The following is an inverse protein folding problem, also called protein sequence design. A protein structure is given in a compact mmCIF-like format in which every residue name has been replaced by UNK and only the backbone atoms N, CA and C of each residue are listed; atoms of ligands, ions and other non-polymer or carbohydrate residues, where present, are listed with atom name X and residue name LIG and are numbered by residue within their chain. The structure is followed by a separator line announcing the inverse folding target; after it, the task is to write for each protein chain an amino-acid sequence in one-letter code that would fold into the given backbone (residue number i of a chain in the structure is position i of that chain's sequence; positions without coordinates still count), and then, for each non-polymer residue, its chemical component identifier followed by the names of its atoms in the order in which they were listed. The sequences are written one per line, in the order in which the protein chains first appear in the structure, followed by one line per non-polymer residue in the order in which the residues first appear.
data_IF_700948150098
#
_entry.id   IF_700948150098
#
_cell.length_a   1.000
_cell.length_b   1.000
_cell.length_c   1.000
_cell.angle_alpha   90.00
_cell.angle_beta   90.00
_cell.angle_gamma   90.00
#
_symmetry.space_group_name_H-M   'P 1'
#
loop_
_entity.id
_entity.type
_entity.pdbx_description
1 polymer ?
#
# COMPACT_ATOMS: atom_id res chain seq x y z
N UNK A 1 1.31 7.49 4.07
CA UNK A 1 1.81 8.29 5.14
C UNK A 1 1.70 9.88 4.64
N UNK A 2 1.46 10.23 3.61
CA UNK A 2 0.46 11.57 3.59
C UNK A 2 -0.95 11.59 3.84
N UNK A 3 -1.55 10.34 3.38
CA UNK A 3 -2.96 9.65 3.54
C UNK A 3 -3.22 9.81 5.54
N UNK A 4 -2.43 9.30 5.99
CA UNK A 4 -2.47 9.55 7.44
C UNK A 4 -1.71 10.49 8.09
N UNK A 5 -1.38 11.83 7.61
CA UNK A 5 -1.17 12.58 7.72
C UNK A 5 -2.64 13.91 7.72
N UNK A 6 -2.41 13.53 6.43
CA UNK A 6 -3.79 14.25 5.91
C UNK A 6 -5.28 13.96 6.70
N UNK A 7 -5.75 12.59 7.15
CA UNK A 7 -6.50 12.25 7.65
C UNK A 7 -6.02 13.09 9.18
N UNK A 8 -4.74 13.20 10.02
CA UNK A 8 -4.65 13.78 11.27
C UNK A 8 -4.95 15.33 10.86
N UNK A 9 -4.89 16.08 9.72
CA UNK A 9 -5.39 17.39 9.85
C UNK A 9 -6.51 17.82 9.24
N UNK A 10 -7.10 16.92 8.55
CA UNK A 10 -8.49 16.70 8.74
C UNK A 10 -9.55 16.68 10.05
N UNK A 11 -8.73 15.85 10.71
CA UNK A 11 -9.75 15.80 12.13
C UNK A 11 -9.05 15.96 13.08
N UNK A 12 -8.11 17.20 13.28
CA UNK A 12 -7.13 17.98 13.89
C UNK A 12 -8.19 18.32 15.45
N UNK A 13 -9.39 18.67 15.11
CA UNK A 13 -10.29 19.34 16.63
C UNK A 13 -10.80 18.05 17.10
N UNK A 14 -11.21 17.17 16.49
CA UNK A 14 -11.89 15.45 16.87
C UNK A 14 -10.44 14.99 17.74
N UNK A 15 -9.42 15.06 17.30
CA UNK A 15 -7.85 14.49 17.44
C UNK A 15 -7.86 15.43 19.29
N UNK A 16 -7.69 16.53 19.01
CA UNK A 16 -7.76 17.64 20.33
C UNK A 16 -8.25 17.41 21.61
N UNK A 17 -9.69 17.09 20.70
CA UNK A 17 -10.76 16.94 22.09
C UNK A 17 -10.66 15.87 22.59
N UNK A 18 -10.33 15.00 22.07
CA UNK A 18 -9.81 13.74 22.56
C UNK A 18 -8.61 13.29 22.99
N UNK A 19 -7.92 14.08 23.06
CA UNK A 19 -6.35 14.02 24.00
C UNK A 19 -6.39 14.51 24.97
N UNK A 20 -7.20 16.30 24.89
CA UNK A 20 -7.29 16.67 26.23
C UNK A 20 -8.08 16.32 27.22
N UNK A 21 -9.98 15.02 26.61
CA UNK A 21 -9.92 14.44 27.59
C UNK A 21 -9.23 13.32 27.95
N UNK A 22 -8.38 12.62 27.41
CA UNK A 22 -7.52 11.69 27.58
C UNK A 22 -6.68 12.51 29.21
N UNK A 23 -5.47 13.50 28.64
CA UNK A 23 -5.42 14.19 29.78
C UNK A 23 -5.83 14.83 31.25
N UNK A 24 -6.98 15.03 31.14
CA UNK A 24 -7.94 15.51 32.00
C UNK A 24 -8.08 14.66 32.92
N UNK A 25 -8.05 13.01 32.51
CA UNK A 25 -8.13 11.46 33.41
C UNK A 25 -6.92 11.47 34.01
N UNK A 26 -5.85 11.99 33.51
CA UNK A 26 -4.30 11.03 33.35
C UNK A 26 -3.58 12.34 34.08
N UNK A 27 -3.50 12.57 34.83
CA UNK A 27 -2.51 13.71 35.76
C UNK A 27 -1.30 13.61 36.35
N UNK A 28 -1.09 12.00 36.07
CA UNK A 28 0.35 11.41 36.28
C UNK A 28 0.72 10.26 35.04
N UNK A 29 1.83 10.33 35.31
CA UNK A 29 2.51 9.38 34.52
C UNK A 29 2.58 7.59 35.43
N UNK A 30 1.40 6.86 34.96
CA UNK A 30 1.23 5.53 35.20
C UNK A 30 1.45 4.13 34.45
N UNK A 31 1.78 2.93 34.59
CA UNK A 31 2.00 1.80 34.51
C UNK A 31 0.63 1.40 33.51
N UNK A 32 -0.74 1.65 34.26
CA UNK A 32 -1.92 1.39 33.61
C UNK A 32 -2.53 2.05 32.76
N UNK A 33 -2.24 2.89 32.40
CA UNK A 33 -2.68 4.16 31.08
C UNK A 33 -2.01 3.72 30.26
N UNK A 34 -0.47 3.74 29.90
CA UNK A 34 0.32 2.80 29.38
C UNK A 34 0.00 1.38 28.94
N UNK A 35 -0.63 0.23 29.73
CA UNK A 35 -0.92 -0.86 29.39
C UNK A 35 -2.67 -0.57 28.77
N UNK A 36 -3.58 0.60 29.05
CA UNK A 36 -4.80 0.75 28.20
C UNK A 36 -4.55 1.08 27.44
N UNK A 37 -3.64 2.51 26.79
CA UNK A 37 -3.85 3.10 25.69
C UNK A 37 -2.52 2.79 24.73
N UNK A 38 -3.29 1.42 24.02
CA UNK A 38 -2.18 1.01 22.92
C UNK A 38 -1.34 2.20 21.77
N UNK A 39 -2.04 3.49 21.63
CA UNK A 39 -1.21 4.58 20.96
C UNK A 39 -0.11 5.46 21.55
N UNK A 40 -0.46 5.49 22.95
CA UNK A 40 1.19 6.29 24.21
C UNK A 40 2.49 5.05 23.83
N UNK A 41 3.26 5.70 23.21
CA UNK A 41 4.60 5.02 22.94
C UNK A 41 5.67 5.85 24.07
N UNK A 42 5.59 6.46 24.56
CA UNK A 42 6.48 7.23 25.85
C UNK A 42 5.94 8.07 26.20
N UNK A 43 6.54 8.04 27.87
CA UNK A 43 5.57 9.67 28.84
C UNK A 43 6.66 9.81 29.82
N UNK A 44 6.74 11.36 30.05
CA UNK A 44 8.27 11.45 30.81
C UNK A 44 7.27 12.84 31.59
N UNK A 45 8.54 13.61 32.66
CA UNK A 45 8.14 14.62 33.05
C UNK A 45 9.63 15.30 32.86
N UNK A 46 9.19 16.29 32.83
CA UNK A 46 10.21 17.70 32.63
C UNK A 46 10.10 18.78 33.52
N UNK A 47 10.95 19.53 33.62
CA UNK A 47 10.62 20.43 34.83
C UNK A 47 10.52 21.92 34.15
N UNK A 48 10.45 23.00 35.09
CA UNK A 48 10.67 23.95 34.63
C UNK A 48 11.71 24.88 33.92
N UNK A 49 13.03 24.30 33.83
CA UNK A 49 14.18 24.38 33.15
C UNK A 49 14.08 23.57 31.77
N UNK A 50 13.65 22.87 31.64
CA UNK A 50 13.20 21.57 30.77
C UNK A 50 14.44 20.68 30.57
N UNK A 51 14.47 20.14 31.94
CA UNK A 51 15.18 18.90 31.95
C UNK A 51 14.88 17.78 32.58
N UNK A 52 14.36 16.91 32.22
CA UNK A 52 13.78 15.57 32.29
C UNK A 52 14.26 14.99 33.74
N UNK A 53 13.26 15.15 34.60
CA UNK A 53 13.44 14.93 36.21
C UNK A 53 13.10 13.39 36.40
N UNK A 54 12.24 12.80 35.22
CA UNK A 54 11.70 11.32 36.02
C UNK A 54 11.97 10.55 34.93
N UNK A 55 12.38 9.19 35.22
CA UNK A 55 12.15 8.27 33.99
C UNK A 55 10.74 8.19 33.78
N UNK A 56 10.96 7.79 32.22
CA UNK A 56 9.52 7.80 31.69
C UNK A 56 9.11 6.64 31.11
N UNK A 57 8.12 5.85 30.95
CA UNK A 57 7.54 4.56 30.41
C UNK A 57 8.10 4.98 28.73
N UNK A 58 8.64 3.77 28.04
CA UNK A 58 8.29 3.50 27.11
C UNK A 58 8.46 2.09 26.72
N UNK A 59 7.16 1.88 25.52
CA UNK A 59 7.23 0.86 24.82
C UNK A 59 8.22 -0.18 24.63
N UNK A 60 8.96 0.12 23.38
CA UNK A 60 10.37 -0.22 23.80
C UNK A 60 11.30 -0.05 24.56
N UNK A 61 11.22 0.14 25.93
CA UNK A 61 12.25 -0.10 26.83
C UNK A 61 11.88 0.74 27.87
N UNK A 62 12.75 0.88 29.29
CA UNK A 62 12.51 2.00 30.48
C UNK A 62 13.56 3.23 29.77
N UNK A 63 12.64 3.94 29.68
CA UNK A 63 13.73 5.79 29.59
C UNK A 63 14.32 5.56 31.08
N UNK A 64 15.87 5.35 30.79
CA UNK A 64 16.47 5.74 31.71
C UNK A 64 16.71 7.42 32.39
N UNK A 65 17.22 7.39 33.80
CA UNK A 65 16.55 8.58 34.30
C UNK A 65 18.20 9.26 33.86
N UNK A 66 18.43 10.36 32.72
CA UNK A 66 19.09 10.82 32.63
C UNK A 66 18.66 12.42 32.41
N UNK A 67 19.02 13.72 33.20
CA UNK A 67 19.27 14.62 32.63
C UNK A 67 19.81 15.32 31.94
N UNK A 68 18.46 15.29 30.52
CA UNK A 68 18.88 15.67 29.13
C UNK A 68 18.13 16.75 29.47
N UNK A 69 19.02 17.83 28.47
CA UNK A 69 18.44 18.79 28.09
C UNK A 69 17.32 18.84 27.33
N UNK A 70 16.10 19.13 27.07
CA UNK A 70 14.88 19.24 26.11
C UNK A 70 14.82 20.69 26.14
N UNK A 71 15.47 21.75 26.42
CA UNK A 71 15.41 22.95 26.13
C UNK A 71 14.95 23.38 24.45
N UNK A 72 15.70 22.55 23.40
CA UNK A 72 15.69 23.12 22.12
C UNK A 72 14.55 22.51 21.19
N UNK A 73 13.70 21.71 22.18
CA UNK A 73 12.37 21.39 21.65
C UNK A 73 10.86 21.93 22.53
N UNK A 74 11.29 22.98 23.64
CA UNK A 74 10.48 24.18 23.75
C UNK A 74 10.35 25.48 23.76
N UNK A 75 11.28 25.79 23.11
CA UNK A 75 12.21 27.41 22.64
C UNK A 75 10.55 28.36 22.04
N UNK A 76 9.87 26.90 21.40
CA UNK A 76 8.42 27.96 20.91
C UNK A 76 7.45 27.15 21.01
N UNK A 77 6.99 26.79 22.16
CA UNK A 77 6.06 25.80 23.06
C UNK A 77 5.10 27.38 23.35
N UNK A 78 4.10 27.35 22.41
CA UNK A 78 2.57 28.00 22.76
C UNK A 78 1.80 27.19 23.07
N UNK A 79 0.95 27.32 24.22
CA UNK A 79 0.07 26.65 25.20
C UNK A 79 -1.05 27.43 24.52
N UNK A 80 -2.06 26.19 24.33
CA UNK A 80 -3.25 26.56 24.20
C UNK A 80 -4.32 25.66 25.31
N UNK A 81 -4.85 26.14 26.22
CA UNK A 81 -5.62 25.61 27.48
C UNK A 81 -4.54 24.89 28.24
N UNK A 82 -3.60 24.94 28.05
CA UNK A 82 -2.09 24.48 29.16
C UNK A 82 -2.13 23.20 28.68
N UNK A 83 -2.39 22.91 27.61
CA UNK A 83 -1.52 21.68 26.11
C UNK A 83 -1.02 22.41 25.10
N UNK A 84 -0.33 21.67 24.58
CA UNK A 84 0.48 21.54 22.82
C UNK A 84 0.57 20.31 22.23
N UNK A 85 0.45 20.23 20.96
CA UNK A 85 -0.39 19.21 20.31
C UNK A 85 1.32 19.72 19.52
N UNK A 86 2.62 18.97 19.11
CA UNK A 86 3.36 19.37 18.28
C UNK A 86 3.14 18.72 16.86
N UNK A 87 3.00 18.97 15.59
CA UNK A 87 3.64 18.75 14.39
C UNK A 87 3.65 17.18 14.15
N UNK A 88 3.67 16.30 13.74
CA UNK A 88 3.77 15.01 12.80
C UNK A 88 5.45 14.78 12.96
N UNK A 89 5.93 14.21 13.41
CA UNK A 89 7.02 13.98 13.24
C UNK A 89 8.09 12.39 13.63
N UNK A 90 9.04 12.13 13.39
CA UNK A 90 9.00 10.43 13.44
C UNK A 90 10.17 10.81 14.55
N UNK A 91 9.83 9.92 15.91
CA UNK A 91 9.78 9.50 17.10
C UNK A 91 11.22 8.80 17.16
N UNK A 92 12.41 9.42 17.93
CA UNK A 92 13.71 8.77 17.71
C UNK A 92 13.91 7.78 18.09
N UNK A 93 13.63 6.64 18.92
CA UNK A 93 13.57 5.39 19.45
C UNK A 93 13.27 4.63 18.64
N UNK A 94 11.29 4.70 18.78
CA UNK A 94 10.65 3.68 17.64
C UNK A 94 10.70 3.75 16.14
N UNK A 95 11.30 4.94 15.56
CA UNK A 95 11.27 5.23 13.94
C UNK A 95 9.77 5.11 13.99
N UNK A 96 8.71 5.13 14.15
CA UNK A 96 7.49 5.71 13.93
C UNK A 96 6.91 7.52 14.29
N UNK A 97 5.84 7.20 12.99
CA UNK A 97 5.36 8.61 13.01
C UNK A 97 4.09 9.14 14.11
N UNK A 98 4.65 9.44 15.04
CA UNK A 98 4.42 10.40 16.41
C UNK A 98 3.59 12.12 16.45
N UNK A 99 3.01 11.99 17.55
CA UNK A 99 3.17 13.32 17.76
C UNK A 99 2.96 13.25 19.43
N UNK A 100 3.85 14.70 20.01
CA UNK A 100 3.98 14.82 21.01
C UNK A 100 3.17 15.88 22.01
N UNK A 101 2.81 15.49 22.83
CA UNK A 101 1.55 16.18 23.39
C UNK A 101 1.77 16.75 24.86
N UNK A 102 2.23 17.97 25.07
CA UNK A 102 2.94 18.64 26.38
C UNK A 102 1.91 18.55 27.13
N UNK A 103 1.73 19.04 28.17
CA UNK A 103 0.54 19.44 29.42
C UNK A 103 1.35 19.96 30.48
N UNK A 104 1.14 21.69 30.58
CA UNK A 104 1.89 22.41 31.81
C UNK A 104 0.87 21.74 33.49
N UNK A 105 1.64 21.63 34.28
CA UNK A 105 1.54 21.36 35.75
C UNK A 105 2.41 21.74 36.67
N UNK A 106 1.81 21.96 38.07
CA UNK A 106 2.43 22.39 38.85
C UNK A 106 4.01 22.70 38.97
N UNK A 107 4.69 21.57 38.80
CA UNK A 107 5.88 21.17 38.87
C UNK A 107 7.15 20.93 37.08
N UNK A 108 6.32 22.15 36.33
CA UNK A 108 6.67 21.57 35.08
C UNK A 108 5.68 21.29 33.76
N UNK A 109 6.56 20.13 33.35
CA UNK A 109 5.54 19.84 32.10
C UNK A 109 5.61 17.94 31.66
N UNK A 110 4.17 17.74 31.47
CA UNK A 110 4.36 16.21 31.11
C UNK A 110 4.09 16.28 29.50
N UNK A 111 4.59 15.28 29.26
CA UNK A 111 5.12 14.48 27.38
C UNK A 111 4.75 13.53 27.38
N UNK A 112 3.69 13.40 26.73
CA UNK A 112 3.41 12.10 25.75
C UNK A 112 3.58 11.99 24.38
N UNK A 113 4.45 10.78 23.82
CA UNK A 113 4.47 10.62 22.71
C UNK A 113 3.97 9.79 22.24
N UNK A 114 2.63 10.09 21.13
CA UNK A 114 1.76 9.59 20.80
C UNK A 114 1.74 8.76 19.07
N UNK A 115 1.65 7.46 18.90
CA UNK A 115 1.48 6.91 17.88
C UNK A 115 0.26 7.49 16.92
N UNK A 116 0.70 8.27 15.79
CA UNK A 116 -0.35 8.70 15.11
C UNK A 116 -1.44 7.74 14.76
N UNK A 117 -0.60 6.64 13.94
CA UNK A 117 -1.57 5.37 13.47
C UNK A 117 -2.45 4.69 14.74
N UNK A 118 -2.27 4.05 15.81
CA UNK A 118 -2.68 3.88 16.80
C UNK A 118 -4.09 4.99 17.64
N UNK A 119 -3.39 5.98 17.36
CA UNK A 119 -4.79 7.09 18.24
C UNK A 119 -5.58 7.19 16.79
N UNK A 120 -5.33 7.20 15.55
CA UNK A 120 -6.29 7.23 14.32
C UNK A 120 -7.04 6.08 14.41
N UNK A 121 -6.70 4.51 15.02
CA UNK A 121 -7.29 3.30 15.41
C UNK A 121 -8.29 3.44 15.95
N UNK A 122 -8.35 4.02 17.56
CA UNK A 122 -8.84 4.32 18.41
C UNK A 122 -9.83 5.20 18.44
N UNK A 123 -9.84 5.94 17.95
CA UNK A 123 -11.37 7.16 17.25
C UNK A 123 -11.49 6.47 16.20
N UNK A 124 -11.95 5.20 15.53
CA UNK A 124 -12.06 4.95 14.65
C UNK A 124 -12.02 5.52 13.30
N UNK A 125 -11.08 6.37 12.49
CA UNK A 125 -10.82 7.16 11.69
C UNK A 125 -10.28 7.03 10.55
N UNK A 126 -9.90 5.22 10.76
CA UNK A 126 -9.20 4.15 10.37
C UNK A 126 -9.43 2.94 10.98
N UNK A 127 -10.11 2.34 10.05
CA UNK A 127 -10.26 1.03 10.50
C UNK A 127 -8.97 0.06 10.10
N UNK A 128 -8.61 -0.41 11.21
CA UNK A 128 -7.40 -1.21 10.73
C UNK A 128 -7.34 -2.88 12.03
N UNK A 129 -7.91 -2.98 11.40
CA UNK A 129 -8.18 -4.85 12.71
C UNK A 129 -7.56 -5.60 11.56
N UNK A 130 -6.02 -6.37 12.71
CA UNK A 130 -5.61 -7.04 12.31
C UNK A 130 -5.95 -8.53 11.40
N UNK A 131 -7.31 -8.76 12.33
CA UNK A 131 -8.45 -10.06 11.67
C UNK A 131 -8.61 -9.86 10.32
N UNK A 132 -9.05 -8.52 10.06
CA UNK A 132 -9.64 -8.41 8.52
C UNK A 132 -8.23 -8.05 7.74
N UNK A 133 -6.95 -7.59 7.99
CA UNK A 133 -5.60 -7.98 7.41
C UNK A 133 -5.60 -9.73 7.07
N UNK A 134 -5.34 -10.65 8.17
CA UNK A 134 -5.12 -11.53 7.80
C UNK A 134 -6.46 -12.46 6.89
N UNK A 135 -7.29 -11.89 7.05
CA UNK A 135 -8.53 -13.17 5.79
C UNK A 135 -8.26 -12.53 4.94
N UNK A 136 -8.41 -11.11 4.59
CA UNK A 136 -7.78 -10.51 2.68
C UNK A 136 -6.56 -11.17 2.65
N UNK A 137 -5.63 -10.85 3.36
CA UNK A 137 -4.66 -11.81 3.07
C UNK A 137 -4.37 -13.13 2.50
N UNK A 138 -4.86 -13.72 3.47
CA UNK A 138 -5.50 -15.58 3.07
C UNK A 138 -6.42 -15.27 1.77
N UNK A 139 -7.32 -14.91 1.72
CA UNK A 139 -8.21 -14.77 0.25
C UNK A 139 -7.69 -14.39 -1.28
N UNK A 140 -6.77 -13.42 -1.17
CA UNK A 140 -6.03 -12.86 -2.22
C UNK A 140 -4.94 -14.15 -2.35
N UNK A 141 -4.21 -14.71 -1.21
CA UNK A 141 -3.37 -15.58 -1.46
C UNK A 141 -4.01 -17.12 -1.95
N UNK A 142 -5.18 -17.26 -2.02
CA UNK A 142 -5.61 -18.54 -2.55
C UNK A 142 -5.80 -18.22 -3.83
N UNK A 143 -6.43 -16.88 -4.02
CA UNK A 143 -7.14 -16.44 -5.27
C UNK A 143 -5.54 -16.45 -6.45
N UNK A 144 -4.63 -15.76 -5.76
CA UNK A 144 -3.32 -15.63 -6.86
C UNK A 144 -2.60 -16.90 -6.59
N UNK A 145 -2.56 -17.76 -6.28
CA UNK A 145 -2.44 -19.57 -5.98
C UNK A 145 -2.95 -19.93 -7.43
N UNK A 146 -4.30 -19.68 -7.17
CA UNK A 146 -5.43 -20.49 -8.27
C UNK A 146 -4.69 -20.23 -9.50
N UNK A 147 -4.67 -18.86 -9.39
CA UNK A 147 -4.18 -18.22 -10.91
C UNK A 147 -2.72 -18.72 -11.42
N UNK A 148 -1.79 -19.06 -10.63
CA UNK A 148 -1.03 -19.30 -11.40
C UNK A 148 -0.57 -20.77 -11.41
N UNK A 149 -1.22 -21.77 -11.26
CA UNK A 149 -2.13 -23.32 -11.42
C UNK A 149 -2.39 -23.37 -12.86
N UNK A 150 -3.75 -21.90 -13.09
CA UNK A 150 -4.39 -21.98 -13.67
C UNK A 150 -3.58 -21.48 -15.47
N UNK A 151 -2.27 -20.49 -14.80
CA UNK A 151 -1.17 -20.10 -15.74
C UNK A 151 -0.20 -21.37 -16.19
N UNK A 152 0.01 -22.16 -15.36
CA UNK A 152 0.93 -23.10 -15.73
C UNK A 152 1.01 -23.95 -16.65
N UNK A 153 -0.48 -24.37 -16.41
CA UNK A 153 -1.67 -25.33 -17.01
C UNK A 153 -1.45 -24.63 -18.52
N UNK A 154 -2.01 -23.52 -18.89
CA UNK A 154 -1.93 -23.01 -20.00
C UNK A 154 -1.05 -22.99 -21.02
N UNK A 155 0.34 -22.50 -19.97
CA UNK A 155 1.40 -22.48 -20.75
C UNK A 155 1.92 -23.98 -21.31
N UNK A 156 1.76 -24.97 -20.19
CA UNK A 156 2.50 -26.80 -20.19
C UNK A 156 1.32 -26.78 -21.49
N UNK A 157 -0.07 -26.34 -21.79
CA UNK A 157 -0.92 -26.53 -23.01
C UNK A 157 -0.30 -26.28 -24.52
N UNK A 158 0.33 -25.11 -24.21
CA UNK A 158 1.04 -24.28 -25.30
C UNK A 158 1.88 -24.97 -25.72
N UNK A 159 3.00 -25.15 -25.04
CA UNK A 159 4.29 -26.58 -25.01
C UNK A 159 3.81 -27.51 -25.50
N UNK A 160 2.90 -28.41 -25.21
CA UNK A 160 2.15 -29.74 -25.73
C UNK A 160 1.72 -29.68 -27.11
N UNK A 161 1.24 -28.46 -27.41
CA UNK A 161 1.12 -27.97 -28.55
C UNK A 161 2.57 -27.87 -29.62
N UNK A 162 3.34 -27.18 -29.44
CA UNK A 162 5.04 -27.34 -29.76
C UNK A 162 5.06 -28.77 -30.05
N UNK A 163 4.74 -29.60 -29.10
CA UNK A 163 5.98 -30.84 -29.07
C UNK A 163 4.62 -31.39 -30.53
N UNK A 164 3.61 -31.71 -30.56
CA UNK A 164 2.82 -32.65 -31.27
C UNK A 164 2.70 -31.72 -32.60
N UNK A 165 3.00 -30.68 -32.89
CA UNK A 165 3.77 -30.53 -34.24
C UNK A 165 5.11 -30.89 -34.71
N UNK A 166 5.98 -30.32 -33.56
CA UNK A 166 7.64 -30.77 -33.76
C UNK A 166 7.35 -32.51 -34.19
N UNK A 167 6.54 -33.03 -33.59
CA UNK A 167 7.04 -34.65 -33.81
C UNK A 167 5.44 -34.74 -35.04
N UNK A 168 5.75 -34.13 -35.64
CA UNK A 168 4.32 -34.25 -36.94
C UNK A 168 3.23 -34.97 -36.71
N UNK A 169 2.51 -34.95 -35.59
CA UNK A 169 1.67 -35.53 -35.12
C UNK A 169 0.20 -34.37 -35.20
N UNK A 170 0.93 -33.32 -35.99
CA UNK A 170 -0.73 -32.36 -36.27
C UNK A 170 -1.09 -32.27 -37.45
N UNK A 171 -2.35 -32.64 -37.81
CA UNK A 171 -3.19 -32.53 -38.98
C UNK A 171 -3.36 -30.97 -39.72
N UNK A 172 -3.31 -30.28 -38.65
CA UNK A 172 -3.45 -28.85 -38.78
C UNK A 172 -2.41 -27.64 -38.31
N UNK A 173 -1.37 -27.19 -39.17
CA UNK A 173 -0.47 -27.02 -38.32
C UNK A 173 -0.59 -25.41 -38.01
N UNK A 174 -1.32 -24.64 -39.02
CA UNK A 174 -1.59 -23.36 -38.45
C UNK A 174 -2.53 -22.90 -37.23
N UNK A 175 -3.59 -24.08 -37.14
CA UNK A 175 -4.38 -24.07 -35.84
C UNK A 175 -3.52 -24.47 -34.90
N UNK A 176 -2.86 -25.32 -35.02
CA UNK A 176 -1.75 -26.11 -33.86
C UNK A 176 -1.08 -24.82 -33.15
N UNK A 177 -0.22 -24.25 -34.09
CA UNK A 177 0.64 -23.10 -33.81
C UNK A 177 -0.41 -21.86 -33.07
N UNK A 178 -1.62 -21.34 -33.80
CA UNK A 178 -2.41 -20.38 -33.32
C UNK A 178 -2.33 -21.16 -31.58
N UNK A 179 -3.40 -21.84 -31.65
CA UNK A 179 -3.58 -22.06 -29.90
C UNK A 179 -2.41 -22.64 -29.45
N UNK A 180 -1.47 -22.63 -29.46
CA UNK A 180 -0.36 -22.74 -28.73
C UNK A 180 0.18 -21.41 -28.40
N UNK A 181 0.21 -20.54 -29.16
CA UNK A 181 0.38 -19.85 -29.05
C UNK A 181 -0.38 -18.13 -27.96
N UNK A 182 -1.41 -18.19 -28.39
CA UNK A 182 -3.07 -17.93 -27.83
C UNK A 182 -2.61 -18.11 -26.20
N UNK A 183 -2.66 -19.98 -25.98
CA UNK A 183 -2.83 -20.55 -24.86
C UNK A 183 -1.26 -20.04 -23.87
N UNK A 184 -0.12 -19.36 -24.44
CA UNK A 184 1.14 -19.31 -23.89
C UNK A 184 1.08 -17.93 -23.11
N UNK A 185 0.53 -17.14 -24.35
CA UNK A 185 0.49 -15.87 -23.80
C UNK A 185 -0.51 -15.19 -23.14
N UNK A 186 -1.85 -16.00 -22.84
CA UNK A 186 -2.59 -15.94 -21.55
C UNK A 186 -2.51 -16.35 -20.74
N UNK A 187 -1.60 -17.99 -20.97
CA UNK A 187 -0.54 -17.86 -19.43
C UNK A 187 0.01 -17.31 -18.54
N UNK A 188 1.10 -16.73 -19.59
CA UNK A 188 2.08 -15.32 -19.08
C UNK A 188 1.05 -14.06 -18.24
N UNK A 189 -0.07 -13.88 -19.38
CA UNK A 189 -0.42 -12.55 -19.17
C UNK A 189 -1.43 -12.91 -17.44
N UNK A 190 -1.50 -14.07 -17.48
CA UNK A 190 -2.27 -14.62 -15.85
C UNK A 190 -1.31 -14.93 -15.44
N UNK A 191 -0.12 -15.21 -15.22
CA UNK A 191 0.91 -15.31 -14.32
C UNK A 191 1.21 -14.16 -13.77
N UNK A 192 1.30 -12.93 -14.39
CA UNK A 192 1.87 -11.23 -14.29
C UNK A 192 0.60 -11.17 -13.41
N UNK A 193 0.04 -11.17 -13.60
CA UNK A 193 -1.58 -10.64 -13.16
C UNK A 193 -1.05 -11.29 -11.43
N UNK A 194 -1.60 -12.88 -11.22
CA UNK A 194 -1.31 -13.61 -10.26
C UNK A 194 0.09 -13.02 -9.13
N UNK A 195 0.85 -12.82 -9.81
CA UNK A 195 1.89 -12.18 -9.42
C UNK A 195 2.16 -10.88 -8.63
N UNK A 196 1.24 -10.12 -9.67
CA UNK A 196 0.91 -8.78 -9.03
C UNK A 196 0.31 -8.50 -7.55
N UNK A 197 -0.98 -9.49 -7.65
CA UNK A 197 -1.74 -9.45 -6.59
C UNK A 197 -1.28 -10.30 -5.17
N UNK A 198 -0.18 -11.17 -5.60
CA UNK A 198 0.73 -11.51 -4.60
C UNK A 198 1.85 -10.80 -3.56
N UNK A 199 2.70 -10.14 -4.83
CA UNK A 199 3.36 -9.10 -4.36
C UNK A 199 2.48 -7.85 -3.26
N UNK A 200 1.43 -7.05 -4.22
CA UNK A 200 0.88 -6.46 -3.59
C UNK A 200 -0.22 -6.26 -2.25
N UNK A 201 -0.58 -7.37 -2.09
CA UNK A 201 -1.67 -7.90 -1.38
C UNK A 201 -1.51 -8.53 -0.04
N UNK A 202 -0.26 -9.16 -0.58
CA UNK A 202 -0.26 -10.60 0.28
C UNK A 202 1.47 -10.78 0.57
N UNK A 203 2.24 -10.26 0.04
CA UNK A 203 4.10 -9.65 0.58
C UNK A 203 4.09 -8.50 0.89
N UNK A 204 3.60 -7.23 0.34
CA UNK A 204 4.36 -5.99 0.40
C UNK A 204 3.46 -5.23 1.50
N UNK A 205 3.43 -4.87 2.50
CA UNK A 205 2.59 -3.97 3.53
C UNK A 205 1.88 -2.58 3.11
N UNK A 206 0.91 -2.21 2.80
CA UNK A 206 0.29 -1.92 2.74
C UNK A 206 0.90 0.22 3.31
N UNK A 207 2.27 0.67 2.56
CA UNK A 207 2.55 1.82 3.00
C UNK A 207 2.17 3.13 2.49
N UNK A 208 1.91 2.71 0.77
CA UNK A 208 1.18 3.36 -0.09
C UNK A 208 0.50 3.34 -1.20
N UNK A 209 -1.60 3.41 -0.28
CA UNK A 209 -2.22 3.01 -1.50
C UNK A 209 -2.37 3.58 -2.65
N UNK A 210 -2.18 4.58 -3.01
CA UNK A 210 -2.62 5.54 -4.31
C UNK A 210 -2.07 5.27 -5.52
N UNK A 211 -0.64 6.25 -5.08
CA UNK A 211 0.78 6.40 -6.28
C UNK A 211 1.56 5.00 -6.60
N UNK A 212 1.04 3.89 -5.74
CA UNK A 212 1.68 2.36 -6.29
C UNK A 212 0.90 2.09 -6.62
N UNK A 213 -0.53 2.00 -6.25
CA UNK A 213 -1.63 1.26 -7.17
C UNK A 213 -1.92 1.26 -8.71
N UNK A 214 -1.55 2.46 -9.05
CA UNK A 214 -1.89 2.86 -10.65
C UNK A 214 -0.88 2.40 -11.44
N UNK A 215 0.42 2.66 -10.56
CA UNK A 215 1.49 1.75 -11.64
C UNK A 215 1.56 0.28 -11.55
N UNK A 216 1.07 -0.53 -10.85
CA UNK A 216 1.02 -1.55 -10.61
C UNK A 216 -0.49 -1.97 -12.02
N UNK A 217 -1.23 -1.79 -11.67
CA UNK A 217 -2.38 -1.96 -12.72
C UNK A 217 -2.05 -1.10 -13.81
N UNK A 218 -1.68 -0.24 -14.25
CA UNK A 218 -0.75 0.03 -15.89
C UNK A 218 0.21 -0.74 -15.79
N UNK A 219 1.39 -1.47 -14.95
CA UNK A 219 1.73 -2.32 -15.62
C UNK A 219 1.47 -3.46 -16.04
N UNK A 220 0.18 -4.21 -15.58
CA UNK A 220 -0.66 -5.56 -15.76
C UNK A 220 -1.18 -4.93 -17.04
N UNK A 221 -1.66 -3.89 -17.22
CA UNK A 221 -2.26 -3.32 -18.74
C UNK A 221 -1.05 -3.43 -19.56
N UNK A 222 -0.11 -2.53 -19.51
CA UNK A 222 0.90 -2.98 -20.18
C UNK A 222 1.09 -4.55 -21.23
N UNK A 223 1.20 -5.40 -19.78
CA UNK A 223 1.29 -6.78 -20.39
C UNK A 223 0.41 -7.63 -20.89
N UNK A 224 -0.93 -6.97 -20.38
CA UNK A 224 -2.11 -7.78 -21.43
C UNK A 224 -2.49 -6.97 -22.72
N UNK A 225 -1.97 -5.86 -23.29
CA UNK A 225 -2.59 -5.55 -24.32
C UNK A 225 -0.89 -5.83 -25.39
N UNK A 226 -0.03 -6.03 -24.91
CA UNK A 226 1.50 -6.84 -25.61
C UNK A 226 1.11 -8.42 -25.90
N UNK A 227 0.48 -9.10 -25.18
CA UNK A 227 0.12 -10.27 -25.40
C UNK A 227 -1.10 -10.09 -26.30
N UNK A 228 -2.48 -9.16 -26.14
CA UNK A 228 -3.62 -9.21 -27.31
C UNK A 228 -2.75 -8.98 -28.73
N UNK A 229 -2.01 -7.57 -28.77
CA UNK A 229 -1.24 -7.39 -29.94
C UNK A 229 -0.73 -8.44 -30.48
N UNK A 230 0.11 -9.77 -30.03
CA UNK A 230 0.60 -10.34 -30.49
C UNK A 230 -0.52 -11.39 -31.30
N UNK A 231 -1.37 -11.47 -30.35
CA UNK A 231 -2.18 -12.50 -30.42
C UNK A 231 -3.40 -12.05 -31.85
N UNK A 232 -3.56 -10.87 -31.98
CA UNK A 232 -3.99 -10.02 -32.89
C UNK A 232 -3.54 -9.97 -34.36
N UNK A 233 -2.25 -10.04 -34.25
CA UNK A 233 -1.15 -10.03 -35.24
C UNK A 233 -1.22 -11.39 -36.01
N UNK A 234 -1.43 -12.16 -34.88
CA UNK A 234 -1.06 -13.68 -35.69
C UNK A 234 -3.05 -13.94 -36.34
N UNK A 235 -4.23 -13.21 -36.13
CA UNK A 235 -5.53 -13.90 -36.38
C UNK A 235 -5.14 -12.80 -38.11
N UNK A 236 -4.69 -11.61 -37.64
CA UNK A 236 -4.58 -10.90 -39.23
C UNK A 236 -3.45 -11.62 -40.36
N UNK A 237 -2.68 -12.47 -39.55
CA UNK A 237 -1.45 -13.05 -40.74
C UNK A 237 -2.79 -14.40 -41.15
N UNK A 238 -3.27 -14.70 -40.43
CA UNK A 238 -4.11 -16.09 -40.67
C UNK A 238 -5.34 -15.71 -41.90
N UNK A 239 -5.87 -14.42 -41.39
CA UNK A 239 -6.87 -13.72 -42.63
C UNK A 239 -6.16 -13.61 -43.74
N UNK A 240 -5.04 -12.71 -43.83
CA UNK A 240 -4.54 -12.40 -45.11
C UNK A 240 -3.86 -13.78 -45.75
N UNK A 241 -3.53 -14.84 -45.41
CA UNK A 241 -3.15 -15.82 -46.29
C UNK A 241 -4.14 -16.87 -46.28
N UNK A 242 -5.01 -17.01 -45.96
CA UNK A 242 -6.47 -18.14 -46.35
C UNK A 242 -7.76 -17.23 -46.32
N UNK A 243 -7.94 -16.06 -46.07
CA UNK A 243 -9.30 -15.54 -46.38
C UNK A 243 -9.20 -14.22 -46.36
N UNK A 244 -9.19 -13.82 -47.65
CA UNK A 244 -8.87 -12.33 -48.33
C UNK A 244 -10.26 -11.72 -47.81
N UNK A 245 -11.78 -12.23 -47.73
CA UNK A 245 -12.91 -12.00 -47.39
C UNK A 245 -12.98 -11.36 -46.33
N UNK A 246 -12.35 -11.90 -45.59
CA UNK A 246 -11.90 -10.71 -44.07
C UNK A 246 -11.06 -9.87 -43.74
N UNK A 247 -10.65 -9.58 -44.30
CA UNK A 247 -9.77 -8.79 -44.57
C UNK A 247 -10.14 -7.31 -44.55
N UNK A 248 -11.50 -6.73 -44.20
CA UNK A 248 -12.07 -6.19 -43.29
C UNK A 248 -12.10 -6.03 -41.92
N UNK A 249 -12.27 -7.22 -41.26
CA UNK A 249 -12.58 -7.96 -40.07
C UNK A 249 -10.59 -7.43 -39.49
N UNK A 250 -9.89 -8.08 -39.98
CA UNK A 250 -8.65 -8.12 -39.76
C UNK A 250 -8.32 -6.09 -39.57
N UNK A 251 -8.59 -5.49 -40.65
CA UNK A 251 -8.70 -4.04 -40.32
C UNK A 251 -9.25 -3.14 -38.96
N UNK A 252 -10.08 -3.85 -39.09
CA UNK A 252 -11.19 -2.96 -37.85
C UNK A 252 -10.19 -3.82 -36.10
N UNK A 253 -9.92 -4.65 -36.21
CA UNK A 253 -8.84 -5.19 -35.41
C UNK A 253 -7.53 -4.69 -34.54
N UNK A 254 -6.71 -4.45 -35.96
CA UNK A 254 -5.82 -3.36 -35.93
C UNK A 254 -5.88 -2.24 -35.19
N UNK A 255 -7.37 -1.40 -35.96
CA UNK A 255 -7.70 -0.07 -35.21
C UNK A 255 -8.10 -0.21 -33.89
N UNK A 256 -8.74 -1.57 -33.62
CA UNK A 256 -9.04 -1.43 -32.41
C UNK A 256 -8.01 -1.54 -31.33
N UNK A 257 -6.83 -2.25 -31.27
CA UNK A 257 -5.53 -2.43 -31.02
C UNK A 257 -4.91 -0.85 -30.95
N UNK A 258 -4.59 -0.03 -32.14
CA UNK A 258 -4.44 0.98 -32.01
C UNK A 258 -5.16 1.96 -31.10
N UNK A 259 -6.10 1.98 -31.15
CA UNK A 259 -7.25 2.66 -30.15
C UNK A 259 -6.65 2.45 -28.73
N UNK A 260 -6.26 0.93 -28.26
CA UNK A 260 -6.39 0.37 -26.63
C UNK A 260 -4.63 0.84 -26.61
N UNK A 261 -3.80 1.53 -27.58
CA UNK A 261 -2.75 1.67 -27.19
C UNK A 261 -2.38 2.99 -26.96
N UNK A 262 -3.59 4.06 -27.86
CA UNK A 262 -3.26 4.76 -27.98
C UNK A 262 -3.86 5.83 -26.30
N UNK A 263 -5.15 5.12 -25.80
CA UNK A 263 -6.14 5.23 -24.28
C UNK A 263 -5.08 4.79 -23.63
N UNK A 264 -4.01 3.79 -23.58
CA UNK A 264 -3.47 3.21 -22.58
C UNK A 264 -2.27 4.56 -22.56
N UNK A 265 -2.01 5.14 -23.47
CA UNK A 265 -0.50 5.95 -23.89
C UNK A 265 -0.94 7.47 -23.07
N UNK A 266 -2.79 7.99 -23.16
CA UNK A 266 -2.94 8.56 -22.56
C UNK A 266 -3.40 8.98 -21.07
N UNK A 267 -3.51 7.47 -20.91
CA UNK A 267 -3.52 7.40 -18.83
C UNK A 267 -2.36 7.66 -18.94
N UNK A 268 -1.23 7.32 -19.08
CA UNK A 268 -0.06 6.90 -18.50
C UNK A 268 0.45 8.41 -18.24
N UNK A 269 0.11 9.17 -19.69
CA UNK A 269 0.62 11.11 -19.24
C UNK A 269 -0.53 11.06 -18.20
N UNK A 270 -1.44 11.18 -17.91
CA UNK A 270 -2.04 12.09 -16.95
C UNK A 270 -1.98 11.77 -15.47
N UNK A 271 -1.87 10.46 -15.28
CA UNK A 271 -0.77 10.04 -14.56
C UNK A 271 0.21 10.61 -14.03
N UNK A 272 1.10 10.58 -15.02
CA UNK A 272 2.52 11.29 -14.47
C UNK A 272 2.42 13.04 -14.48
N UNK A 273 1.16 13.42 -15.05
CA UNK A 273 0.92 14.92 -14.87
C UNK A 273 0.13 15.65 -13.50
N UNK A 274 -0.17 14.57 -12.72
CA UNK A 274 -0.66 14.86 -11.34
C UNK A 274 0.40 14.67 -10.16
N UNK A 275 1.35 13.80 -10.39
CA UNK A 275 2.48 13.85 -9.61
C UNK A 275 3.10 15.45 -9.95
#
# INVERSE_FOLDING_TARGET
MAEVVEIYSKNRESIYQYLESFLNRHNQIDDKSFQRYRFLQSAYKVDRNFQQVKAGFSRDGKIEEYITDKSNWFRNLELKDDMYISPPHIHLSSGKHSISVVRKVLDGYLVFDIDILKLLQELHLIEYSDFNRLVNRIFYGIGATSLILVSLLLVGFGIYKIGVIIFGLSDDFFSSVFKSVVSTTLGIAIYDLAKQILEHEVIFETIHHEEKLYGVLGKFLVSVIIALSIESMMVVFKIALNDYTQMLSALFLLLGISILLFVLGYFYKSVLKGQ
#
